data_IF_750084439798
#
_entry.id   IF_750084439798
#
_cell.length_a   1.000
_cell.length_b   1.000
_cell.length_c   1.000
_cell.angle_alpha   90.00
_cell.angle_beta   90.00
_cell.angle_gamma   90.00
#
_symmetry.space_group_name_H-M   'P 1'
#
loop_
_entity.id
_entity.type
_entity.pdbx_description
1 polymer ?
#
# COMPACT_ATOMS: atom_id res chain seq x y z
N UNK A 1 -11.43 23.54 -17.60
CA UNK A 1 -10.62 23.91 -16.61
C UNK A 1 -9.83 22.80 -16.03
N UNK A 2 -8.48 21.90 -15.80
CA UNK A 2 -8.74 20.78 -15.27
C UNK A 2 -8.66 20.97 -13.88
N UNK A 3 -9.34 20.23 -13.15
CA UNK A 3 -9.23 20.76 -11.34
C UNK A 3 -8.17 19.96 -11.46
N UNK A 4 -7.81 21.08 -10.48
CA UNK A 4 -5.78 21.00 -10.04
C UNK A 4 -5.90 19.80 -8.67
N UNK A 5 -4.73 19.39 -8.43
CA UNK A 5 -4.71 18.36 -7.16
C UNK A 5 -5.11 19.14 -5.70
N UNK A 6 -5.74 19.12 -5.20
CA UNK A 6 -5.50 18.91 -3.46
C UNK A 6 -4.03 19.14 -2.80
N UNK A 7 -3.66 19.85 -2.51
CA UNK A 7 -2.43 19.64 -1.44
C UNK A 7 -2.25 18.03 -0.70
N UNK A 8 -3.56 18.20 0.29
CA UNK A 8 -4.05 16.65 0.42
C UNK A 8 -3.67 15.42 0.12
N UNK A 9 -4.20 15.62 -1.56
CA UNK A 9 -3.62 14.47 -2.01
C UNK A 9 -2.15 14.07 -2.89
N UNK A 10 -1.89 15.25 -3.37
CA UNK A 10 -0.32 15.17 -3.51
C UNK A 10 0.47 14.72 -2.13
N UNK A 11 0.20 14.85 -1.11
CA UNK A 11 1.16 14.67 0.34
C UNK A 11 0.58 13.18 0.50
N UNK A 12 -0.61 12.58 -0.03
CA UNK A 12 -1.07 11.32 0.45
C UNK A 12 -0.11 10.14 -0.55
N UNK A 13 -0.14 10.73 -2.12
CA UNK A 13 0.52 9.98 -2.75
C UNK A 13 2.34 9.90 -2.46
N UNK A 14 2.72 11.33 -2.12
CA UNK A 14 3.60 11.28 -1.49
C UNK A 14 4.61 9.87 -0.29
N UNK A 15 3.52 10.03 0.51
CA UNK A 15 3.55 9.69 2.12
C UNK A 15 3.18 8.02 1.02
N UNK A 16 2.47 7.53 0.51
CA UNK A 16 2.28 6.57 0.03
C UNK A 16 3.67 5.79 -0.79
N UNK A 17 4.42 6.72 -1.85
CA UNK A 17 4.51 6.12 -2.82
C UNK A 17 6.09 6.27 -1.37
N UNK A 18 6.54 6.62 -0.49
CA UNK A 18 7.69 6.33 0.68
C UNK A 18 7.24 4.83 1.12
N UNK A 19 6.43 4.70 1.96
CA UNK A 19 5.72 3.51 2.71
C UNK A 19 5.90 2.60 2.07
N UNK A 20 5.07 2.16 0.54
CA UNK A 20 5.07 0.99 -0.26
C UNK A 20 6.41 1.07 -0.66
N UNK A 21 7.29 1.89 -1.32
CA UNK A 21 8.94 1.57 -0.99
C UNK A 21 9.41 0.64 -0.02
N UNK A 22 9.68 1.33 1.16
CA UNK A 22 10.26 0.73 2.19
C UNK A 22 9.70 -0.86 2.44
N UNK A 23 8.49 -1.26 2.38
CA UNK A 23 7.53 -2.52 2.33
C UNK A 23 7.67 -2.86 1.14
N UNK A 24 7.65 -2.58 -0.09
CA UNK A 24 7.85 -3.59 -1.52
C UNK A 24 9.65 -3.99 -1.70
N UNK A 25 10.46 -3.18 -1.56
CA UNK A 25 11.37 -3.24 -0.83
C UNK A 25 11.92 -4.81 -0.13
N UNK A 26 11.51 -4.35 1.33
CA UNK A 26 11.45 -5.57 1.76
C UNK A 26 10.88 -6.55 1.93
N UNK A 27 9.77 -6.82 1.12
CA UNK A 27 9.20 -7.90 0.93
C UNK A 27 9.82 -8.78 -0.69
N UNK A 28 10.43 -7.80 -1.34
CA UNK A 28 11.50 -8.30 -2.68
C UNK A 28 12.93 -8.76 -2.51
N UNK A 29 13.37 -8.31 -1.48
CA UNK A 29 14.59 -8.71 -1.24
C UNK A 29 15.05 -9.28 0.13
N UNK A 30 14.30 -9.04 1.11
CA UNK A 30 14.54 -9.81 2.41
C UNK A 30 13.27 -10.47 3.52
N UNK A 31 12.30 -11.31 2.35
CA UNK A 31 11.14 -11.54 2.75
C UNK A 31 11.07 -12.28 4.27
N UNK A 32 11.98 -13.51 4.36
CA UNK A 32 12.14 -13.98 5.24
C UNK A 32 13.12 -13.70 6.65
N UNK A 33 13.41 -12.19 6.51
CA UNK A 33 13.92 -11.46 8.00
C UNK A 33 13.10 -10.68 8.32
N UNK A 34 12.82 -10.28 6.93
CA UNK A 34 11.77 -9.27 7.73
C UNK A 34 10.56 -9.83 8.52
N UNK A 35 9.84 -10.89 7.91
CA UNK A 35 8.77 -12.04 7.96
C UNK A 35 9.10 -12.78 9.47
N UNK A 36 10.82 -13.50 10.16
CA UNK A 36 11.03 -13.00 11.55
C UNK A 36 11.08 -12.04 12.11
N UNK A 37 11.17 -10.97 11.79
CA UNK A 37 11.26 -9.89 12.76
C UNK A 37 10.14 -9.25 13.39
N UNK A 38 8.96 -9.40 12.07
CA UNK A 38 7.52 -9.51 12.89
C UNK A 38 6.91 -10.66 13.11
N UNK A 39 7.75 -11.42 13.48
CA UNK A 39 6.80 -12.89 13.61
C UNK A 39 5.76 -13.18 12.65
N UNK A 40 5.44 -12.97 11.18
CA UNK A 40 5.27 -13.04 10.28
C UNK A 40 5.74 -14.48 9.73
N UNK A 41 4.50 -15.88 9.10
CA UNK A 41 4.73 -17.29 8.81
C UNK A 41 5.24 -16.50 7.36
N UNK A 42 6.54 -16.92 6.79
CA UNK A 42 7.00 -17.05 5.02
C UNK A 42 7.61 -17.94 4.55
N UNK A 43 6.35 -18.87 4.66
CA UNK A 43 6.56 -20.65 4.57
C UNK A 43 7.29 -20.30 2.64
N UNK A 44 6.64 -19.54 1.71
CA UNK A 44 6.84 -19.60 0.10
C UNK A 44 7.45 -17.90 -0.46
N UNK A 45 8.62 -18.03 0.27
CA UNK A 45 9.51 -16.67 0.30
C UNK A 45 9.09 -15.93 -1.46
N UNK A 46 8.88 -16.70 -2.86
CA UNK A 46 8.82 -16.04 -3.97
C UNK A 46 7.41 -15.17 -4.07
N UNK A 47 6.30 -16.00 -3.49
CA UNK A 47 4.65 -15.37 -3.50
C UNK A 47 4.72 -13.96 -2.56
N UNK A 48 5.78 -13.84 -1.73
CA UNK A 48 5.98 -12.81 -1.03
C UNK A 48 6.94 -11.49 -1.99
N UNK A 49 8.14 -11.71 -2.77
CA UNK A 49 8.83 -11.33 -3.92
C UNK A 49 7.76 -10.49 -4.90
N UNK A 50 6.78 -11.54 -5.07
CA UNK A 50 6.02 -11.16 -6.74
C UNK A 50 5.32 -10.01 -5.65
N UNK A 51 4.29 -9.88 -4.63
CA UNK A 51 3.76 -9.29 -3.42
C UNK A 51 5.06 -7.61 -3.83
N UNK A 52 6.07 -8.10 -3.31
CA UNK A 52 6.81 -6.61 -2.86
C UNK A 52 7.09 -5.99 -4.46
N UNK A 53 7.10 -6.73 -5.47
CA UNK A 53 6.98 -6.05 -6.87
C UNK A 53 6.24 -5.34 -7.31
N UNK A 54 5.03 -6.47 -7.06
CA UNK A 54 3.81 -5.19 -6.85
C UNK A 54 3.54 -4.32 -6.25
N UNK A 55 4.15 -3.83 -4.89
CA UNK A 55 4.21 -2.90 -3.82
C UNK A 55 4.97 -1.76 -4.64
N UNK A 56 5.90 -1.99 -4.85
CA UNK A 56 6.76 -1.15 -5.54
C UNK A 56 6.13 -1.19 -7.10
N UNK A 57 5.52 -1.56 -8.25
CA UNK A 57 4.66 -0.88 -8.94
C UNK A 57 3.83 -0.08 -8.40
N UNK A 58 2.78 -0.14 -7.38
CA UNK A 58 2.07 1.09 -6.52
C UNK A 58 3.07 2.31 -5.88
N UNK A 59 4.35 2.04 -5.51
CA UNK A 59 5.17 3.01 -5.06
C UNK A 59 4.88 4.40 -6.27
N UNK A 60 5.66 3.56 -7.70
CA UNK A 60 5.99 3.97 -8.73
C UNK A 60 4.57 4.87 -9.02
N UNK A 61 3.75 4.07 -9.35
CA UNK A 61 2.69 5.11 -9.47
C UNK A 61 2.25 6.11 -9.04
N UNK A 62 1.95 5.92 -7.24
CA UNK A 62 1.77 6.90 -6.32
C UNK A 62 3.02 8.23 -6.63
N UNK A 63 4.31 8.11 -6.99
CA UNK A 63 5.40 8.48 -7.19
C UNK A 63 5.08 9.81 -8.99
N UNK A 64 4.48 8.84 -9.72
CA UNK A 64 3.82 9.35 -10.35
C UNK A 64 2.82 10.40 -10.56
N UNK A 65 2.16 9.91 -9.70
CA UNK A 65 0.59 10.54 -9.60
C UNK A 65 0.81 11.82 -8.41
N UNK A 66 1.98 11.96 -7.57
CA UNK A 66 2.19 13.00 -6.96
C UNK A 66 2.99 14.40 -7.74
N UNK A 67 3.47 13.37 -9.16
CA UNK A 67 4.59 14.78 -9.69
C UNK A 67 3.57 15.20 -11.13
N UNK A 68 1.72 14.80 -10.75
CA UNK A 68 1.16 15.58 -12.43
C UNK A 68 0.56 16.65 -11.33
N UNK A 69 -0.45 17.57 -12.34
CA UNK A 69 -1.17 18.57 -12.15
C UNK A 69 -2.22 18.23 -11.58
N UNK A 70 -2.86 17.68 -13.01
CA UNK A 70 -4.63 17.43 -13.19
C UNK A 70 -4.95 16.57 -12.75
N UNK A 71 -6.41 16.63 -12.20
CA UNK A 71 -7.10 15.06 -11.82
C UNK A 71 -7.24 14.28 -12.58
N UNK A 72 -7.73 14.43 -13.81
CA UNK A 72 -8.03 13.64 -15.01
C UNK A 72 -6.67 12.91 -15.15
N UNK A 73 -5.47 13.08 -14.87
CA UNK A 73 -3.96 12.47 -14.96
C UNK A 73 -4.05 11.26 -13.79
N UNK A 74 -4.79 11.31 -12.95
CA UNK A 74 -4.56 10.72 -11.30
C UNK A 74 -5.73 10.13 -11.28
N UNK A 75 -6.87 10.42 -11.56
CA UNK A 75 -8.43 9.88 -10.76
C UNK A 75 -8.49 8.03 -11.21
N UNK A 76 -8.07 7.38 -12.05
CA UNK A 76 -7.64 6.29 -12.52
C UNK A 76 -6.79 5.45 -11.26
N UNK A 77 -5.83 6.15 -11.28
CA UNK A 77 -4.84 5.46 -9.77
C UNK A 77 -5.37 5.81 -8.62
N UNK A 78 -5.95 6.80 -8.40
CA UNK A 78 -6.91 7.22 -7.13
C UNK A 78 -7.60 5.91 -6.73
N UNK A 79 -8.61 5.76 -8.14
CA UNK A 79 -9.94 4.52 -8.24
C UNK A 79 -9.16 3.17 -7.47
N UNK A 80 -7.25 3.32 -8.53
CA UNK A 80 -6.97 1.32 -7.99
C UNK A 80 -6.26 1.43 -6.71
N UNK A 81 -5.93 2.75 -5.94
CA UNK A 81 -5.17 2.80 -4.71
C UNK A 81 -6.71 2.60 -3.70
N UNK A 82 -7.70 3.48 -4.05
CA UNK A 82 -8.66 3.18 -3.05
C UNK A 82 -9.25 1.18 -2.83
N UNK A 83 -9.42 0.78 -4.13
CA UNK A 83 -10.00 -0.46 -4.26
C UNK A 83 -8.41 -1.84 -3.62
N UNK A 84 -7.72 -0.95 -4.01
CA UNK A 84 -6.11 -2.03 -3.37
C UNK A 84 -6.28 -1.85 -2.02
N UNK A 85 -6.51 -0.58 -1.04
CA UNK A 85 -6.42 -0.71 0.22
C UNK A 85 -7.75 -1.04 0.95
N UNK A 86 -8.93 -0.88 0.19
CA UNK A 86 -9.18 -1.45 1.03
C UNK A 86 -9.26 -2.90 0.77
N UNK A 87 -9.29 -3.61 -0.19
CA UNK A 87 -9.26 -5.29 -0.24
C UNK A 87 -8.32 -5.61 0.39
N UNK A 88 -7.46 -4.95 0.61
CA UNK A 88 -6.07 -5.45 1.69
C UNK A 88 -6.44 -5.13 2.85
N UNK A 89 -7.31 -4.28 3.35
CA UNK A 89 -7.17 -4.35 4.54
C UNK A 89 -8.55 -5.64 5.32
N UNK A 90 -9.65 -5.42 3.91
CA UNK A 90 -10.56 -7.03 4.34
C UNK A 90 -9.84 -8.11 4.23
N UNK A 91 -8.87 -8.05 3.40
CA UNK A 91 -7.89 -9.51 3.63
C UNK A 91 -7.14 -9.71 5.12
N UNK A 92 -6.63 -8.54 5.60
CA UNK A 92 -5.85 -8.82 6.91
C UNK A 92 -7.09 -8.66 7.37
N UNK A 93 -8.18 -7.84 7.45
CA UNK A 93 -8.99 -8.55 9.03
C UNK A 93 -9.53 -10.05 9.18
N UNK A 94 -9.48 -10.21 8.22
CA UNK A 94 -10.08 -11.96 7.75
C UNK A 94 -9.24 -12.68 8.30
N UNK A 95 -7.52 -12.70 7.86
CA UNK A 95 -6.63 -13.30 8.69
C UNK A 95 -6.66 -12.87 9.72
N UNK A 96 -6.55 -11.90 10.43
CA UNK A 96 -6.45 -11.84 11.78
C UNK A 96 -7.58 -12.19 12.61
N UNK A 97 -8.73 -12.34 12.35
CA UNK A 97 -9.85 -12.81 13.01
C UNK A 97 -9.95 -14.64 12.61
N UNK A 98 -9.85 -15.09 11.45
CA UNK A 98 -10.75 -16.21 11.33
C UNK A 98 -8.43 -17.62 10.58
N UNK A 99 -8.12 -16.26 10.67
CA UNK A 99 -6.13 -17.40 10.04
C UNK A 99 -5.21 -17.60 10.98
N UNK A 100 -5.32 -16.67 12.48
CA UNK A 100 -4.32 -16.57 13.17
C UNK A 100 -2.87 -16.10 12.79
N UNK A 101 -3.48 -14.76 12.05
CA UNK A 101 -2.69 -14.09 11.41
C UNK A 101 -1.72 -13.40 12.91
N UNK A 102 -0.38 -13.42 13.01
CA UNK A 102 0.17 -12.42 13.82
C UNK A 102 0.05 -10.54 14.21
N UNK A 103 0.11 -10.15 15.59
CA UNK A 103 -0.52 -9.03 15.99
C UNK A 103 0.15 -7.81 15.03
N UNK A 104 1.14 -8.00 14.13
CA UNK A 104 1.71 -7.05 13.29
C UNK A 104 0.99 -7.25 12.39
N UNK A 105 -0.32 -8.13 11.86
CA UNK A 105 -1.28 -8.25 11.04
C UNK A 105 -2.23 -6.69 10.80
N UNK A 106 -2.15 -6.17 12.09
CA UNK A 106 -2.73 -4.86 12.91
C UNK A 106 -1.89 -3.96 12.26
N UNK A 107 -0.69 -3.80 12.65
CA UNK A 107 -0.15 -2.57 11.57
C UNK A 107 -0.39 -2.39 10.54
N UNK A 108 0.33 -3.67 9.55
CA UNK A 108 -0.26 -3.49 8.47
C UNK A 108 -1.62 -3.19 7.74
N UNK A 109 -3.04 -3.67 8.39
CA UNK A 109 -4.52 -3.20 8.09
C UNK A 109 -4.44 -1.92 8.55
N UNK A 110 -3.92 -1.22 9.59
CA UNK A 110 -4.15 0.33 10.00
C UNK A 110 -3.59 1.17 9.05
N UNK A 111 -2.63 0.91 8.90
CA UNK A 111 -1.93 1.80 7.29
C UNK A 111 -2.77 1.68 6.46
N UNK A 112 -3.54 0.72 5.44
CA UNK A 112 -4.28 0.28 4.59
C UNK A 112 -5.31 1.17 4.96
N UNK A 113 -6.11 0.92 5.91
CA UNK A 113 -7.48 1.86 6.06
C UNK A 113 -6.81 3.32 6.32
N UNK A 114 -5.84 3.77 6.72
CA UNK A 114 -5.34 5.19 6.54
C UNK A 114 -5.56 5.34 5.08
N UNK A 115 -4.61 4.74 4.06
CA UNK A 115 -4.30 5.06 3.45
C UNK A 115 -5.58 5.56 1.93
N UNK A 116 -7.12 4.36 2.52
CA UNK A 116 -8.09 4.46 2.08
C UNK A 116 -9.16 5.25 2.76
N UNK A 117 -8.66 5.99 3.85
CA UNK A 117 -9.50 7.32 3.87
C UNK A 117 -9.12 8.05 3.40
N UNK A 118 -7.60 8.26 3.36
CA UNK A 118 -6.85 9.92 2.55
C UNK A 118 -7.40 9.72 1.30
N UNK A 119 -6.91 8.64 0.66
CA UNK A 119 -7.51 8.75 -1.02
C UNK A 119 -9.13 8.93 -1.28
N UNK A 120 -9.79 8.74 -0.48
CA UNK A 120 -11.35 9.12 -0.50
C UNK A 120 -11.60 10.19 -0.12
N UNK A 121 -10.80 11.32 1.19
CA UNK A 121 -11.75 12.08 1.63
C UNK A 121 -10.44 13.50 1.26
N UNK A 122 -9.50 13.56 0.79
CA UNK A 122 -8.30 14.39 0.19
C UNK A 122 -8.26 15.09 -0.92
#
# INVERSE_FOLDING_TARGET
MDKQLSPGLKTTFLIHAIVATLFGLAYLFIPKKFGSFVNWPVMEPEAYRIIGAAILAFAASSWLAYSASAWEQVKIVVQMEITWTILATLVLLYGIFFAGLPAFAWVNAIIFVVFAVLFIVV
#
